data_IF_105852858712
#
_entry.id   IF_105852858712
#
_cell.length_a   1.000
_cell.length_b   1.000
_cell.length_c   1.000
_cell.angle_alpha   90.00
_cell.angle_beta   90.00
_cell.angle_gamma   90.00
#
_symmetry.space_group_name_H-M   'P 1'
#
loop_
_entity.id
_entity.type
_entity.pdbx_description
1 polymer ?
#
# COMPACT_ATOMS: atom_id res chain seq x y z
N UNK A 1 59.07 36.01 -17.90
CA UNK A 1 57.31 35.78 -18.03
C UNK A 1 56.36 35.73 -18.98
N UNK A 2 55.94 34.93 -19.16
CA UNK A 2 54.96 34.17 -20.62
C UNK A 2 54.04 33.94 -19.78
N UNK A 3 53.08 34.97 -20.01
CA UNK A 3 51.45 33.92 -19.95
C UNK A 3 50.64 33.31 -20.37
N UNK A 4 50.65 32.05 -20.59
CA UNK A 4 49.98 31.33 -21.21
C UNK A 4 48.52 30.66 -21.20
N UNK A 5 47.48 31.53 -22.02
CA UNK A 5 45.99 32.09 -21.77
C UNK A 5 45.41 30.51 -22.03
N UNK A 6 44.95 29.54 -21.69
CA UNK A 6 44.22 28.44 -21.91
C UNK A 6 42.49 29.15 -22.36
N UNK A 7 42.31 28.25 -23.91
CA UNK A 7 41.11 29.06 -24.35
C UNK A 7 40.05 27.47 -24.20
N UNK A 8 39.36 27.64 -23.08
CA UNK A 8 38.29 26.38 -22.87
C UNK A 8 37.14 26.48 -24.01
N UNK A 9 37.70 25.81 -24.91
CA UNK A 9 36.71 25.77 -26.21
C UNK A 9 35.08 24.23 -25.67
N UNK A 10 34.45 25.04 -25.38
CA UNK A 10 33.33 24.42 -24.47
C UNK A 10 32.71 23.22 -26.07
N UNK A 11 32.99 22.21 -26.02
CA UNK A 11 32.05 21.15 -27.04
C UNK A 11 30.57 21.35 -27.09
N UNK A 12 29.81 22.23 -27.60
CA UNK A 12 28.54 22.32 -28.09
C UNK A 12 27.80 20.96 -28.53
N UNK A 13 28.46 19.90 -28.43
CA UNK A 13 27.63 18.72 -28.78
C UNK A 13 27.54 18.08 -27.81
N UNK A 14 28.24 18.31 -26.57
CA UNK A 14 27.77 17.49 -25.48
C UNK A 14 26.14 18.01 -24.84
N UNK A 15 26.11 19.24 -24.75
CA UNK A 15 24.30 19.43 -24.49
C UNK A 15 23.41 19.22 -25.40
N UNK A 16 23.74 18.73 -26.72
CA UNK A 16 22.55 18.38 -27.38
C UNK A 16 22.23 16.72 -26.87
N UNK A 17 23.80 15.90 -26.76
CA UNK A 17 23.22 14.56 -26.60
C UNK A 17 22.55 14.51 -25.10
N UNK A 18 22.60 15.31 -24.24
CA UNK A 18 22.06 15.38 -22.77
C UNK A 18 20.47 15.51 -22.85
N UNK A 19 20.27 16.23 -23.84
CA UNK A 19 18.64 17.04 -24.20
C UNK A 19 18.15 15.45 -24.82
N UNK A 20 18.43 14.79 -25.69
CA UNK A 20 18.17 13.72 -26.71
C UNK A 20 17.97 12.29 -26.16
N UNK A 21 18.84 12.34 -24.56
CA UNK A 21 18.40 11.27 -23.70
C UNK A 21 17.52 11.72 -22.65
N UNK A 22 17.46 12.67 -22.66
CA UNK A 22 16.55 12.74 -21.12
C UNK A 22 14.91 12.69 -22.19
N UNK A 23 14.82 13.05 -23.76
CA UNK A 23 13.46 12.46 -24.39
C UNK A 23 12.98 11.35 -24.13
N UNK A 24 14.26 10.38 -24.04
CA UNK A 24 13.53 8.63 -24.41
C UNK A 24 13.52 7.94 -23.25
N UNK A 25 13.29 8.62 -22.34
CA UNK A 25 12.39 7.63 -20.41
C UNK A 25 11.46 8.95 -20.53
N UNK A 26 10.85 9.53 -21.36
CA UNK A 26 8.98 9.58 -21.08
C UNK A 26 8.71 8.01 -20.97
N UNK A 27 8.59 7.58 -20.16
CA UNK A 27 7.53 6.49 -20.05
C UNK A 27 6.31 6.56 -19.57
N UNK A 28 5.15 6.38 -20.61
CA UNK A 28 3.78 6.99 -20.12
C UNK A 28 3.50 6.08 -19.30
N UNK A 29 3.70 6.79 -18.05
CA UNK A 29 3.22 6.29 -16.72
C UNK A 29 1.05 6.11 -17.27
N UNK A 30 0.74 4.71 -17.60
CA UNK A 30 -0.52 4.44 -17.86
C UNK A 30 -0.68 3.91 -16.26
N UNK A 31 -1.06 5.08 -15.50
CA UNK A 31 -1.24 4.73 -13.76
C UNK A 31 -2.57 4.24 -13.39
N UNK A 32 -3.98 4.17 -14.62
CA UNK A 32 -5.32 3.57 -14.91
C UNK A 32 -5.28 2.68 -15.46
N UNK A 33 -6.05 1.37 -14.86
CA UNK A 33 -6.33 0.48 -16.28
C UNK A 33 -7.57 0.81 -16.87
N UNK A 34 -7.57 0.02 -18.27
CA UNK A 34 -8.59 1.08 -18.70
C UNK A 34 -10.17 0.35 -18.54
N UNK A 35 -11.19 1.31 -18.24
CA UNK A 35 -12.14 0.72 -18.23
C UNK A 35 -12.77 -0.23 -19.10
N UNK A 36 -13.72 -1.20 -18.60
CA UNK A 36 -14.40 -2.21 -19.54
C UNK A 36 -15.54 -1.40 -20.42
N UNK A 37 -15.17 -1.59 -21.96
CA UNK A 37 -16.20 -1.24 -22.38
C UNK A 37 -17.43 -1.87 -22.50
N UNK A 38 -18.77 -1.57 -22.75
CA UNK A 38 -19.44 -0.57 -22.40
C UNK A 38 -19.45 0.01 -20.77
N UNK A 39 -18.87 1.21 -20.25
CA UNK A 39 -19.16 1.44 -18.70
C UNK A 39 -20.38 1.66 -18.47
N UNK A 40 -20.75 0.82 -17.33
CA UNK A 40 -22.36 1.39 -16.90
C UNK A 40 -23.46 2.53 -16.76
N UNK A 41 -24.12 2.56 -16.96
CA UNK A 41 -24.58 3.80 -17.09
C UNK A 41 -25.07 3.70 -15.44
N UNK A 42 -25.08 3.01 -14.70
CA UNK A 42 -25.96 2.46 -13.42
C UNK A 42 -25.15 1.56 -12.56
N UNK A 43 -24.92 1.83 -11.20
CA UNK A 43 -24.68 0.92 -10.29
C UNK A 43 -25.64 -0.18 -10.29
N UNK A 44 -25.10 -1.53 -10.51
CA UNK A 44 -26.03 -2.84 -10.30
C UNK A 44 -25.45 -2.78 -8.39
N UNK A 45 -26.79 -4.18 -8.38
CA UNK A 45 -26.73 -4.28 -6.75
C UNK A 45 -25.35 -5.23 -7.03
N UNK A 46 -24.45 -5.65 -5.88
CA UNK A 46 -24.01 -6.30 -5.68
C UNK A 46 -24.02 -7.50 -5.39
N UNK A 47 -23.77 -8.57 -6.50
CA UNK A 47 -24.06 -10.09 -6.31
C UNK A 47 -22.74 -11.06 -6.13
N UNK A 48 -23.09 -11.62 -4.49
CA UNK A 48 -22.77 -12.02 -3.66
C UNK A 48 -22.48 -13.82 -3.91
N UNK A 49 -23.13 -14.23 -5.18
CA UNK A 49 -22.89 -15.47 -5.62
C UNK A 49 -21.78 -15.21 -6.61
N UNK A 50 -21.79 -14.41 -7.38
CA UNK A 50 -20.70 -14.42 -8.27
C UNK A 50 -19.04 -14.40 -7.77
N UNK A 51 -18.37 -14.88 -8.66
CA UNK A 51 -16.81 -15.31 -8.27
C UNK A 51 -16.06 -14.01 -8.37
N UNK A 52 -16.81 -12.83 -8.78
CA UNK A 52 -16.08 -11.61 -9.03
C UNK A 52 -16.26 -10.59 -7.36
N UNK A 53 -17.28 -11.10 -6.52
CA UNK A 53 -17.79 -10.83 -5.14
C UNK A 53 -16.39 -10.38 -4.57
N UNK A 54 -15.50 -11.51 -4.58
CA UNK A 54 -14.37 -11.53 -3.70
C UNK A 54 -12.94 -11.15 -4.45
N UNK A 55 -13.82 -10.02 -5.73
CA UNK A 55 -12.11 -9.46 -6.32
C UNK A 55 -12.96 -7.99 -5.34
N UNK A 56 -11.48 -7.32 -5.64
CA UNK A 56 -11.48 -5.83 -5.04
C UNK A 56 -11.35 -5.37 -6.31
N UNK A 57 -12.26 -4.18 -6.99
CA UNK A 57 -12.12 -3.80 -8.29
C UNK A 57 -10.86 -2.98 -8.14
N UNK A 58 -10.15 -2.90 -9.41
CA UNK A 58 -9.08 -2.31 -10.00
C UNK A 58 -8.72 -0.89 -9.27
N UNK A 59 -10.19 -0.18 -9.70
CA UNK A 59 -10.60 0.95 -10.03
C UNK A 59 -11.77 1.82 -10.33
N UNK A 60 -12.31 2.98 -9.94
CA UNK A 60 -13.46 3.23 -10.36
C UNK A 60 -14.05 3.76 -11.84
N UNK A 61 -14.42 3.00 -12.57
CA UNK A 61 -15.09 3.14 -13.44
C UNK A 61 -16.19 4.29 -13.64
N UNK A 62 -16.12 5.55 -13.90
CA UNK A 62 -17.28 6.59 -14.49
C UNK A 62 -17.60 6.72 -15.83
N UNK A 63 -18.39 6.32 -16.36
CA UNK A 63 -18.89 7.06 -17.83
C UNK A 63 -18.51 8.63 -18.21
N UNK A 64 -17.73 9.36 -18.89
CA UNK A 64 -18.07 10.56 -19.35
C UNK A 64 -19.29 11.06 -18.98
N UNK A 65 -20.11 10.94 -19.18
CA UNK A 65 -22.04 11.12 -19.87
C UNK A 65 -22.66 10.70 -18.49
N UNK A 66 -22.08 10.22 -17.52
CA UNK A 66 -23.02 9.91 -16.50
C UNK A 66 -24.24 11.26 -15.72
N UNK A 67 -25.13 10.99 -16.00
CA UNK A 67 -26.25 11.70 -15.17
C UNK A 67 -26.65 11.70 -14.21
N UNK A 68 -26.51 11.09 -13.52
CA UNK A 68 -26.59 11.09 -11.87
C UNK A 68 -25.43 11.59 -11.35
N UNK A 69 -24.99 10.96 -9.73
CA UNK A 69 -24.19 11.30 -8.74
C UNK A 69 -22.94 10.89 -9.01
N UNK A 70 -21.98 11.17 -9.25
CA UNK A 70 -20.37 10.26 -9.41
C UNK A 70 -20.12 9.21 -7.79
N UNK A 71 -20.58 10.14 -7.23
CA UNK A 71 -20.56 9.50 -5.61
C UNK A 71 -20.86 7.85 -5.95
N UNK A 72 -21.95 7.81 -6.36
CA UNK A 72 -22.52 6.72 -6.47
C UNK A 72 -21.80 5.61 -6.97
N UNK A 73 -20.55 5.76 -7.76
CA UNK A 73 -19.82 5.13 -8.36
C UNK A 73 -18.40 4.33 -7.17
N UNK A 74 -18.12 5.72 -6.52
CA UNK A 74 -17.24 5.31 -5.59
C UNK A 74 -17.72 4.78 -3.96
N UNK A 75 -19.13 4.52 -4.12
CA UNK A 75 -20.08 4.11 -3.15
C UNK A 75 -20.03 2.54 -3.23
N UNK A 76 -20.11 2.55 -4.71
CA UNK A 76 -19.98 0.58 -5.50
C UNK A 76 -18.37 -0.06 -5.32
N UNK A 77 -17.58 1.03 -5.34
CA UNK A 77 -16.25 0.57 -5.55
C UNK A 77 -16.09 -0.04 -3.81
N UNK A 78 -16.36 0.96 -2.81
CA UNK A 78 -16.16 1.24 -1.99
C UNK A 78 -16.92 -0.22 -1.13
N UNK A 79 -18.06 -0.20 -1.36
CA UNK A 79 -18.91 -1.54 -0.96
C UNK A 79 -18.46 -2.88 -1.52
N UNK A 80 -17.60 -3.14 -2.53
CA UNK A 80 -16.99 -4.54 -3.08
C UNK A 80 -15.79 -4.66 -2.65
N UNK A 81 -15.29 -3.87 -2.23
CA UNK A 81 -13.70 -3.41 -1.72
C UNK A 81 -13.97 -4.24 0.23
N UNK A 82 -14.72 -3.65 0.83
CA UNK A 82 -15.37 -4.16 1.76
C UNK A 82 -15.33 -5.45 1.97
N UNK A 83 -16.57 -5.94 0.88
CA UNK A 83 -16.91 -7.51 0.84
C UNK A 83 -15.70 -8.00 0.74
N UNK A 84 -15.13 -7.55 -0.39
CA UNK A 84 -13.77 -8.75 -0.50
C UNK A 84 -12.43 -8.71 0.77
N UNK A 85 -12.43 -7.82 1.20
CA UNK A 85 -11.70 -7.92 2.86
C UNK A 85 -12.62 -8.71 3.85
N UNK A 86 -13.80 -8.11 3.96
CA UNK A 86 -15.03 -9.40 4.80
C UNK A 86 -14.75 -10.66 4.43
N UNK A 87 -14.14 -11.54 3.04
CA UNK A 87 -14.72 -12.54 2.86
C UNK A 87 -13.99 -13.40 3.57
N UNK A 88 -14.31 -14.87 3.56
CA UNK A 88 -13.77 -15.68 4.69
C UNK A 88 -11.71 -15.94 3.50
N UNK A 89 -10.84 -16.14 4.52
CA UNK A 89 -9.18 -16.02 3.53
C UNK A 89 -9.52 -17.35 3.35
N UNK A 90 -8.49 -17.51 1.95
CA UNK A 90 -8.15 -18.48 1.26
C UNK A 90 -7.04 -19.00 2.22
N UNK A 91 -7.00 -20.65 2.83
CA UNK A 91 -6.21 -20.93 4.05
C UNK A 91 -4.40 -21.28 3.10
N UNK A 92 -3.35 -20.76 4.11
CA UNK A 92 -2.45 -20.75 4.19
C UNK A 92 -1.95 -19.23 2.78
N UNK A 93 -2.72 -19.03 2.62
CA UNK A 93 -2.27 -17.74 1.72
C UNK A 93 -3.33 -16.03 2.33
N UNK A 94 -2.33 -15.13 2.60
CA UNK A 94 -2.92 -14.02 3.74
C UNK A 94 -3.19 -13.26 2.13
N UNK A 95 -4.31 -12.15 2.22
CA UNK A 95 -4.64 -11.57 1.85
C UNK A 95 -5.89 -11.88 0.39
N UNK A 96 -5.85 -13.47 -0.02
CA UNK A 96 -6.28 -13.85 -0.75
C UNK A 96 -7.30 -14.54 -0.16
N UNK A 97 -9.17 -13.88 -1.02
CA UNK A 97 -10.17 -14.61 -0.37
C UNK A 97 -10.42 -16.21 -1.05
N UNK A 98 -11.28 -17.27 -0.70
CA UNK A 98 -11.60 -18.60 -0.69
C UNK A 98 -12.97 -18.45 -2.04
N UNK A 99 -12.84 -19.03 -2.68
CA UNK A 99 -14.15 -18.02 -3.66
C UNK A 99 -15.16 -19.34 -3.58
N UNK A 100 -14.78 -20.19 -2.42
CA UNK A 100 -15.38 -21.65 -2.75
C UNK A 100 -16.04 -21.69 -1.27
N UNK A 101 -16.37 -20.16 -0.69
CA UNK A 101 -16.58 -20.20 0.94
C UNK A 101 -17.76 -19.05 1.15
N UNK A 102 -18.91 -19.53 1.82
CA UNK A 102 -19.61 -18.54 2.14
C UNK A 102 -19.34 -17.35 2.95
N UNK A 103 -19.86 -16.44 2.34
CA UNK A 103 -19.39 -14.91 2.93
C UNK A 103 -19.66 -15.10 4.66
N UNK A 104 -20.50 -15.41 4.77
CA UNK A 104 -20.43 -15.81 6.32
C UNK A 104 -20.23 -17.26 7.11
N UNK A 105 -19.06 -17.89 6.49
CA UNK A 105 -18.38 -19.11 6.74
C UNK A 105 -18.13 -18.59 8.62
N UNK A 106 -18.01 -19.19 9.49
CA UNK A 106 -18.10 -19.50 10.39
C UNK A 106 -16.98 -19.80 11.01
N UNK A 107 -16.01 -19.90 12.04
CA UNK A 107 -14.47 -20.69 12.61
C UNK A 107 -13.55 -19.95 11.59
N UNK A 108 -13.29 -19.23 10.24
CA UNK A 108 -12.31 -19.49 9.34
C UNK A 108 -12.37 -17.58 9.31
N UNK A 109 -10.72 -17.15 9.15
CA UNK A 109 -10.01 -15.84 9.38
C UNK A 109 -10.50 -14.98 8.00
N UNK A 110 -11.07 -13.67 8.38
CA UNK A 110 -11.34 -13.04 6.94
C UNK A 110 -10.42 -12.79 6.84
N UNK A 111 -10.08 -12.21 5.10
CA UNK A 111 -9.27 -11.65 4.46
C UNK A 111 -8.14 -10.76 5.08
N UNK A 112 -9.27 -9.40 5.79
CA UNK A 112 -8.21 -8.21 6.40
C UNK A 112 -7.45 -8.91 7.92
N UNK A 113 -7.81 -9.85 8.16
CA UNK A 113 -7.53 -10.55 9.85
C UNK A 113 -6.11 -11.06 9.06
N UNK A 114 -6.18 -11.76 8.01
CA UNK A 114 -4.93 -12.05 7.56
C UNK A 114 -3.92 -11.67 7.44
N UNK A 115 -4.01 -10.22 7.18
CA UNK A 115 -2.81 -9.04 6.63
C UNK A 115 -1.55 -8.94 7.69
N UNK A 116 -0.68 -8.27 7.79
CA UNK A 116 0.56 -8.16 8.28
C UNK A 116 0.09 -7.07 9.68
N UNK A 117 0.11 -7.72 10.71
CA UNK A 117 0.21 -6.80 12.18
C UNK A 117 1.10 -5.63 12.03
N UNK A 118 0.88 -4.55 13.04
CA UNK A 118 1.84 -3.63 13.02
C UNK A 118 3.19 -3.84 13.51
N UNK A 119 3.16 -4.94 14.73
CA UNK A 119 4.43 -5.55 15.05
C UNK A 119 4.66 -6.74 14.01
N UNK A 120 4.43 -7.20 12.87
CA UNK A 120 5.00 -7.89 12.23
C UNK A 120 5.42 -6.91 10.85
N UNK A 121 4.98 -5.89 10.52
CA UNK A 121 5.79 -4.61 9.31
C UNK A 121 7.08 -4.13 10.38
N UNK A 122 6.76 -3.79 11.67
CA UNK A 122 7.71 -2.93 12.69
C UNK A 122 8.40 -3.50 13.23
N UNK A 123 9.71 -4.04 12.83
CA UNK A 123 10.62 -4.95 13.38
C UNK A 123 11.55 -4.06 14.36
N UNK A 124 12.58 -5.06 15.14
CA UNK A 124 13.37 -3.52 15.98
C UNK A 124 14.43 -3.63 15.33
N UNK A 125 15.01 -2.50 15.63
CA UNK A 125 16.39 -1.98 14.66
C UNK A 125 16.07 -1.68 13.29
N UNK A 126 14.78 -1.16 13.05
CA UNK A 126 14.64 -0.98 11.58
C UNK A 126 14.66 -2.12 11.06
N UNK A 127 14.63 -3.17 11.03
CA UNK A 127 15.11 -4.68 10.13
C UNK A 127 13.78 -4.84 9.18
N UNK A 128 14.07 -5.30 8.04
CA UNK A 128 12.98 -5.55 6.97
C UNK A 128 12.30 -6.34 7.62
N UNK A 129 10.73 -5.99 7.34
CA UNK A 129 9.86 -7.38 7.49
C UNK A 129 9.92 -8.79 7.17
N UNK A 130 9.60 -9.58 7.13
CA UNK A 130 9.26 -11.05 6.56
C UNK A 130 8.43 -10.99 5.38
N UNK A 131 8.78 -11.86 4.36
CA UNK A 131 7.76 -12.05 3.15
C UNK A 131 6.30 -11.79 3.47
N UNK A 132 5.50 -11.35 3.11
CA UNK A 132 3.94 -11.21 2.96
C UNK A 132 3.63 -12.58 3.80
N UNK A 133 3.62 -13.14 2.56
CA UNK A 133 2.67 -14.95 3.58
C UNK A 133 3.65 -15.40 4.46
N UNK A 134 4.74 -14.91 5.38
CA UNK A 134 4.74 -15.39 6.36
C UNK A 134 4.68 -15.09 7.79
N UNK A 135 4.82 -15.66 8.88
CA UNK A 135 4.56 -15.15 10.16
C UNK A 135 5.62 -14.96 10.99
N UNK A 136 6.73 -15.22 10.10
CA UNK A 136 8.31 -14.77 10.92
C UNK A 136 8.38 -13.70 11.24
N UNK A 137 8.50 -13.04 12.76
CA UNK A 137 8.81 -11.57 12.99
C UNK A 137 9.47 -12.03 14.14
N UNK A 138 10.73 -11.01 14.71
CA UNK A 138 11.38 -10.62 15.99
C UNK A 138 10.23 -11.13 16.98
N UNK A 139 8.99 -10.73 17.32
CA UNK A 139 8.01 -10.54 18.12
C UNK A 139 7.12 -12.43 18.35
N UNK A 140 7.39 -12.73 17.03
CA UNK A 140 6.56 -14.06 16.70
C UNK A 140 7.45 -15.15 17.96
N UNK A 141 9.15 -14.69 17.60
CA UNK A 141 9.81 -15.49 18.05
C UNK A 141 10.26 -15.40 19.78
N UNK A 142 9.85 -13.90 19.86
CA UNK A 142 9.72 -13.19 21.53
C UNK A 142 8.57 -12.78 22.04
N UNK A 143 7.62 -13.37 22.10
CA UNK A 143 6.23 -13.18 22.74
C UNK A 143 6.73 -12.71 23.83
N UNK A 144 7.44 -12.83 24.62
CA UNK A 144 7.48 -12.14 25.62
C UNK A 144 7.72 -10.71 26.20
N UNK A 145 9.07 -10.48 24.65
CA UNK A 145 9.05 -9.07 24.55
C UNK A 145 8.23 -8.49 23.23
N UNK A 146 7.61 -8.64 22.66
CA UNK A 146 6.19 -8.45 22.03
C UNK A 146 5.64 -7.08 22.74
N UNK A 147 5.58 -5.99 21.93
CA UNK A 147 4.46 -4.97 21.97
C UNK A 147 3.16 -5.30 22.37
N UNK A 148 2.85 -6.83 22.23
CA UNK A 148 1.51 -7.26 22.66
C UNK A 148 1.97 -8.65 22.47
N UNK A 149 2.05 -9.22 24.15
CA UNK A 149 1.93 -10.64 24.01
C UNK A 149 0.95 -11.36 24.14
N UNK A 150 -0.42 -10.95 24.10
CA UNK A 150 -1.64 -11.72 24.16
C UNK A 150 -2.26 -11.67 22.52
N UNK A 151 -1.77 -10.72 21.76
CA UNK A 151 -2.78 -10.56 20.03
C UNK A 151 -2.43 -12.18 19.41
N UNK A 152 -3.40 -12.07 18.66
CA UNK A 152 -3.98 -13.10 17.98
C UNK A 152 -3.64 -12.00 16.68
N UNK A 153 -3.90 -13.14 15.21
CA UNK A 153 -3.98 -12.63 14.00
C UNK A 153 -5.02 -11.86 13.73
N UNK A 154 -5.34 -10.87 13.10
CA UNK A 154 -6.69 -10.00 13.07
C UNK A 154 -6.61 -8.67 14.11
N UNK A 155 -5.46 -9.27 15.31
CA UNK A 155 -5.70 -8.22 16.49
C UNK A 155 -5.17 -6.82 15.94
N UNK A 156 -5.62 -5.61 16.33
CA UNK A 156 -5.41 -4.33 16.30
C UNK A 156 -4.69 -4.09 17.96
N UNK A 157 -3.29 -3.92 17.71
CA UNK A 157 -2.67 -3.80 18.96
C UNK A 157 -2.36 -2.00 18.45
N UNK A 158 -2.63 -1.02 19.70
CA UNK A 158 -1.83 0.66 19.49
C UNK A 158 -0.90 0.15 20.10
N UNK A 159 -0.18 0.11 19.27
CA UNK A 159 1.30 0.57 20.48
C UNK A 159 2.05 1.32 20.35
N UNK A 160 2.47 2.51 21.31
CA UNK A 160 2.94 3.73 21.31
C UNK A 160 4.44 3.10 21.11
N UNK A 161 5.08 3.91 19.92
CA UNK A 161 6.50 3.68 19.91
C UNK A 161 6.90 4.27 20.69
N UNK A 162 8.42 4.28 22.14
CA UNK A 162 8.88 5.31 22.65
C UNK A 162 9.44 5.92 21.59
N UNK A 163 8.70 7.05 21.44
CA UNK A 163 10.10 7.67 20.04
C UNK A 163 11.07 7.59 20.28
N UNK A 164 12.24 7.38 19.41
CA UNK A 164 13.62 7.56 19.67
C UNK A 164 14.40 8.99 19.97
N UNK A 165 13.52 10.05 20.71
CA UNK A 165 13.33 11.62 20.88
C UNK A 165 14.73 11.34 22.19
N UNK A 166 15.65 10.70 23.05
CA UNK A 166 16.52 10.30 23.73
C UNK A 166 17.76 10.12 23.13
N UNK A 167 17.62 9.56 21.77
CA UNK A 167 19.45 9.46 21.78
C UNK A 167 20.16 9.98 20.35
N UNK A 168 19.60 11.22 19.81
CA UNK A 168 20.29 11.76 18.76
C UNK A 168 20.26 13.07 18.72
N UNK A 169 19.74 13.99 19.85
CA UNK A 169 20.39 15.05 19.72
C UNK A 169 21.68 15.45 21.20
N UNK A 170 22.50 15.29 21.03
CA UNK A 170 23.58 15.97 21.89
C UNK A 170 23.21 17.19 21.71
N UNK A 171 22.93 17.83 22.95
CA UNK A 171 23.47 19.42 23.22
C UNK A 171 22.94 20.55 22.19
N UNK A 172 21.76 20.71 22.03
CA UNK A 172 21.29 22.17 22.08
C UNK A 172 20.48 22.50 23.45
N UNK A 173 20.88 23.57 24.42
CA UNK A 173 20.64 24.01 25.42
C UNK A 173 19.29 24.90 25.74
N UNK A 174 18.29 24.38 26.31
CA UNK A 174 17.86 25.39 27.14
C UNK A 174 17.24 27.07 26.63
N UNK A 175 16.00 27.26 25.26
CA UNK A 175 15.26 27.97 24.99
C UNK A 175 13.81 27.66 25.94
N UNK A 176 13.31 27.83 27.46
CA UNK A 176 11.85 28.49 27.82
C UNK A 176 12.25 29.37 28.78
N UNK A 177 11.77 30.48 29.07
CA UNK A 177 11.75 31.32 30.11
C UNK A 177 10.33 31.35 30.19
N UNK A 178 10.19 31.02 32.22
CA UNK A 178 8.59 30.98 32.11
C UNK A 178 7.82 32.09 32.15
#
# INVERSE_FOLDING_TARGET
>A
MRNVRARYRFPTGALVAIWLLICRFSTAAAAQEACPSPVPLSVPPPNLSAPAATLVPSDVCIPASTPGNPIAFFDDYSWRAFIALVWPALSGQRGAPDPNQPIMAIDVPLVFETYKSDWETFQTNGTPPSAFDSNTSFWTSHPSLSPCPQAKRGDFCLHRYPSLATSVWPALGTWYPS
#
